data_IF_540347968108
#
_entry.id   IF_540347968108
#
_cell.length_a   1.000
_cell.length_b   1.000
_cell.length_c   1.000
_cell.angle_alpha   90.00
_cell.angle_beta   90.00
_cell.angle_gamma   90.00
#
_symmetry.space_group_name_H-M   'P 1'
#
loop_
_entity.id
_entity.type
_entity.pdbx_description
1 polymer ?
#
# COMPACT_ATOMS: atom_id res chain seq x y z
N UNK A 1 -4.07 1.68 33.04
CA UNK A 1 -4.58 2.08 33.10
C UNK A 1 -4.68 2.31 32.51
N UNK A 2 -4.19 2.47 32.39
CA UNK A 2 -4.84 1.96 31.96
C UNK A 2 -4.55 2.41 31.16
N UNK A 3 -4.90 2.21 31.12
CA UNK A 3 -5.43 2.68 30.71
C UNK A 3 -5.12 2.93 29.82
N UNK A 4 -5.02 2.77 30.02
CA UNK A 4 -5.02 2.61 29.38
C UNK A 4 -5.49 2.54 29.05
N UNK A 5 -5.49 2.91 29.56
CA UNK A 5 -6.00 2.65 29.18
C UNK A 5 -5.31 2.22 27.91
N UNK A 6 -4.99 3.08 27.95
CA UNK A 6 -4.33 2.70 26.99
C UNK A 6 -4.35 1.69 26.14
N UNK A 7 -4.00 0.45 26.53
CA UNK A 7 -3.63 -0.58 26.08
C UNK A 7 -5.26 -1.25 25.69
N UNK A 8 -5.95 -0.82 26.48
CA UNK A 8 -7.46 -1.22 25.77
C UNK A 8 -8.31 -0.42 24.00
N UNK A 9 -6.99 0.12 23.48
CA UNK A 9 -7.68 0.97 22.12
C UNK A 9 -6.08 0.70 20.98
N UNK A 10 -5.12 -0.47 21.97
CA UNK A 10 -4.65 -1.03 20.65
C UNK A 10 -4.89 -1.97 19.70
N UNK A 11 -5.03 -1.67 19.06
CA UNK A 11 -5.21 -3.14 17.96
C UNK A 11 -3.90 -3.28 17.55
N UNK A 12 -3.90 -4.41 16.62
CA UNK A 12 -2.71 -4.94 16.59
C UNK A 12 -3.00 -4.08 14.86
N UNK A 13 -1.24 -4.17 14.44
CA UNK A 13 -1.09 -3.65 13.37
C UNK A 13 -0.08 -4.67 12.76
N UNK A 14 -0.49 -5.02 11.78
CA UNK A 14 0.53 -6.40 10.93
C UNK A 14 0.90 -5.91 9.82
N UNK A 15 2.42 -6.05 9.86
CA UNK A 15 3.11 -5.27 8.07
C UNK A 15 3.58 -7.07 7.38
N UNK A 16 3.09 -6.79 6.41
CA UNK A 16 3.47 -7.81 5.31
C UNK A 16 4.61 -7.47 4.50
N UNK A 17 5.55 -8.22 4.11
CA UNK A 17 6.71 -7.75 2.81
C UNK A 17 6.76 -8.68 2.38
N UNK A 18 6.61 -7.56 0.54
CA UNK A 18 6.66 -8.54 -0.45
C UNK A 18 7.66 -8.47 -1.58
N UNK A 19 8.19 -9.35 -1.48
CA UNK A 19 9.53 -9.02 -2.41
C UNK A 19 8.82 -8.88 -3.76
N UNK A 20 9.21 -8.09 -4.60
CA UNK A 20 8.57 -7.82 -6.27
C UNK A 20 9.86 -8.34 -6.87
N UNK A 21 9.08 -8.79 -8.23
CA UNK A 21 10.02 -9.60 -9.40
C UNK A 21 10.91 -8.61 -9.74
N UNK A 22 10.80 -7.43 -9.83
CA UNK A 22 11.74 -6.79 -10.24
C UNK A 22 12.41 -5.66 -9.77
N UNK A 23 14.03 -6.00 -9.61
CA UNK A 23 14.81 -5.76 -8.61
C UNK A 23 15.02 -6.34 -7.67
N UNK A 24 13.98 -7.10 -7.12
CA UNK A 24 13.84 -7.67 -5.43
C UNK A 24 12.96 -6.49 -4.33
N UNK A 25 12.23 -5.59 -5.60
CA UNK A 25 12.02 -4.33 -4.56
C UNK A 25 11.41 -4.82 -3.75
N UNK A 26 10.75 -4.46 -2.77
CA UNK A 26 10.39 -4.64 -1.31
C UNK A 26 8.64 -3.60 -1.27
N UNK A 27 7.56 -4.32 -1.13
CA UNK A 27 6.18 -3.54 -0.88
C UNK A 27 5.92 -4.06 0.12
N UNK A 28 5.33 -2.68 1.74
CA UNK A 28 4.82 -3.46 2.73
C UNK A 28 2.87 -3.27 2.43
N UNK A 29 2.24 -3.99 3.09
CA UNK A 29 1.28 -4.05 3.30
C UNK A 29 0.97 -4.09 4.84
N UNK A 30 0.39 -3.05 5.45
CA UNK A 30 0.11 -2.45 6.74
C UNK A 30 -1.51 -2.61 6.78
N UNK A 31 -1.65 -3.52 7.60
CA UNK A 31 -2.88 -3.73 8.07
C UNK A 31 -3.30 -3.60 9.46
N UNK A 32 -4.65 -3.21 10.19
CA UNK A 32 -4.78 -2.83 11.26
C UNK A 32 -5.84 -3.94 11.28
N UNK A 33 -6.14 -4.71 12.45
CA UNK A 33 -6.88 -5.62 13.32
C UNK A 33 -8.32 -5.27 13.29
N UNK A 34 -9.38 -5.56 12.79
CA UNK A 34 -10.36 -4.58 12.54
C UNK A 34 -10.82 -3.95 11.61
N UNK A 35 -10.16 -3.82 11.02
CA UNK A 35 -10.14 -2.94 9.88
C UNK A 35 -10.52 -3.35 8.64
N UNK A 36 -10.81 -3.09 7.30
CA UNK A 36 -10.48 -3.77 6.15
C UNK A 36 -9.61 -2.76 5.13
N UNK A 37 -9.24 -1.60 5.25
CA UNK A 37 -8.89 -0.41 4.83
C UNK A 37 -7.22 -1.15 5.06
N UNK A 38 -6.25 -1.31 3.77
CA UNK A 38 -5.34 -1.84 4.20
C UNK A 38 -4.16 -0.30 3.49
N UNK A 39 -3.10 -0.13 4.00
CA UNK A 39 -2.14 1.08 3.44
C UNK A 39 -0.77 0.15 2.84
N UNK A 40 -0.48 0.60 1.60
CA UNK A 40 0.57 0.02 0.97
C UNK A 40 1.74 1.13 0.99
N UNK A 41 3.08 0.58 1.16
CA UNK A 41 4.10 1.43 1.24
C UNK A 41 4.75 0.69 0.03
N UNK A 42 4.83 1.68 -1.55
CA UNK A 42 5.70 1.29 -3.17
C UNK A 42 4.70 -0.07 -3.33
N UNK A 43 4.76 0.07 -4.63
CA UNK A 43 3.67 -1.03 -5.32
C UNK A 43 4.59 -1.27 -6.58
N UNK A 44 4.83 -2.97 -6.23
CA UNK A 44 5.53 -3.92 -7.61
C UNK A 44 4.15 -4.51 -7.96
N UNK A 45 4.78 -5.96 -7.93
CA UNK A 45 3.62 -7.36 -8.33
C UNK A 45 2.31 -6.78 -7.89
N UNK A 46 1.41 -6.98 -9.10
CA UNK A 46 -0.23 -6.80 -7.92
C UNK A 46 -0.67 -8.17 -7.19
N UNK A 47 -0.50 -9.25 -8.02
CA UNK A 47 -0.92 -10.15 -7.55
C UNK A 47 -0.56 -10.63 -6.36
N UNK A 48 0.50 -10.62 -5.52
CA UNK A 48 0.51 -10.71 -4.76
C UNK A 48 -0.23 -10.23 -3.14
N UNK A 49 0.03 -9.18 -3.95
CA UNK A 49 -1.08 -7.62 -3.02
C UNK A 49 -3.12 -8.07 -3.10
N UNK A 50 -2.92 -8.16 -4.00
CA UNK A 50 -4.73 -8.71 -4.62
C UNK A 50 -4.71 -10.00 -3.81
N UNK A 51 -3.46 -10.78 -3.66
CA UNK A 51 -4.12 -12.51 -3.27
C UNK A 51 -4.19 -12.31 -1.30
N UNK A 52 -3.39 -11.00 -0.48
CA UNK A 52 -3.25 -10.59 0.44
C UNK A 52 -4.54 -10.04 1.02
N UNK A 53 -4.58 -9.13 0.22
CA UNK A 53 -5.94 -8.43 0.65
C UNK A 53 -7.47 -9.00 0.77
N UNK A 54 -7.24 -10.10 -0.41
CA UNK A 54 -8.24 -10.87 -0.47
C UNK A 54 -8.95 -11.67 0.37
N UNK A 55 -7.77 -12.66 0.97
CA UNK A 55 -7.95 -13.46 2.00
C UNK A 55 -7.97 -12.91 3.23
N UNK A 56 -7.85 -10.97 3.56
CA UNK A 56 -8.75 -10.49 4.47
C UNK A 56 -9.88 -10.05 4.56
N UNK A 57 -10.12 -9.80 3.47
CA UNK A 57 -11.72 -9.70 2.98
C UNK A 57 -11.66 -8.08 3.22
N UNK A 58 -10.43 -7.75 2.72
CA UNK A 58 -10.24 -6.33 2.60
C UNK A 58 -9.81 -5.30 1.46
N UNK A 59 -9.50 -4.22 1.34
CA UNK A 59 -9.88 -3.01 0.31
C UNK A 59 -8.52 -2.15 0.74
N UNK A 60 -7.67 -1.64 -0.36
CA UNK A 60 -6.53 -1.05 -0.27
C UNK A 60 -7.22 0.40 -0.17
N UNK A 61 -6.78 1.13 0.82
CA UNK A 61 -6.99 3.02 0.97
C UNK A 61 -6.09 3.80 0.90
N UNK A 62 -4.70 3.03 1.07
CA UNK A 62 -3.78 4.64 0.71
C UNK A 62 -2.47 3.80 -0.09
N UNK A 63 -2.10 4.30 -0.69
CA UNK A 63 -0.98 3.76 -1.65
C UNK A 63 0.75 5.02 -1.00
N UNK A 64 1.44 4.90 0.09
CA UNK A 64 2.29 6.23 0.35
C UNK A 64 4.04 5.56 -0.80
N UNK A 65 4.02 5.99 -1.77
CA UNK A 65 5.30 6.06 -2.77
C UNK A 65 6.92 6.64 -1.69
N UNK A 66 7.31 5.92 -1.94
CA UNK A 66 8.61 6.27 -0.82
C UNK A 66 9.73 7.19 -2.09
N UNK A 67 9.43 6.40 -3.31
CA UNK A 67 10.07 7.13 -4.14
C UNK A 67 9.53 6.89 -5.47
N UNK A 68 10.30 7.39 -6.89
CA UNK A 68 9.49 6.89 -8.29
C UNK A 68 10.58 5.99 -9.22
N UNK A 69 11.19 5.29 -8.56
CA UNK A 69 11.93 4.59 -9.37
C UNK A 69 10.73 3.76 -10.12
N UNK A 70 11.17 2.96 -11.47
CA UNK A 70 10.59 1.96 -11.87
C UNK A 70 9.92 0.46 -10.73
N UNK A 71 10.71 0.25 -10.44
CA UNK A 71 10.32 -1.13 -9.25
C UNK A 71 9.79 -0.85 -7.99
N UNK A 72 9.07 0.49 -7.90
CA UNK A 72 8.77 0.60 -6.90
C UNK A 72 7.16 1.29 -7.15
N UNK A 73 7.12 1.79 -8.67
CA UNK A 73 6.04 2.21 -8.80
C UNK A 73 5.34 1.32 -10.23
N UNK A 74 6.00 0.21 -10.81
CA UNK A 74 5.16 -0.50 -11.84
C UNK A 74 3.81 -0.95 -11.75
N UNK A 75 3.25 -0.94 -10.69
CA UNK A 75 1.86 -1.26 -10.31
C UNK A 75 0.96 -0.67 -9.84
N UNK A 76 1.24 0.70 -10.17
CA UNK A 76 0.02 1.45 -10.09
C UNK A 76 -0.92 1.50 -10.47
N UNK A 77 -0.97 1.38 -11.80
CA UNK A 77 -1.84 1.22 -12.47
C UNK A 77 -3.25 0.36 -12.43
N UNK A 78 -2.55 -1.15 -11.83
CA UNK A 78 -3.04 -2.34 -12.03
C UNK A 78 -3.83 -2.13 -10.40
N UNK A 79 -2.90 -1.40 -9.62
CA UNK A 79 -3.69 -1.40 -8.10
C UNK A 79 -4.96 0.06 -8.49
N UNK A 80 -4.97 0.88 -9.32
CA UNK A 80 -6.51 1.83 -9.47
C UNK A 80 -7.07 1.54 -9.98
N UNK A 81 -7.11 -0.02 -11.13
CA UNK A 81 -8.10 -0.62 -11.68
C UNK A 81 -8.83 -1.52 -10.30
N UNK A 82 -7.82 -1.77 -9.40
CA UNK A 82 -8.68 -3.24 -8.45
C UNK A 82 -9.48 -2.11 -7.45
N UNK A 83 -8.45 -0.91 -6.90
CA UNK A 83 -9.44 -0.59 -5.71
C UNK A 83 -9.03 1.15 -5.87
N UNK A 84 -10.55 1.71 -6.76
CA UNK A 84 -10.19 3.17 -7.92
C UNK A 84 -10.48 4.15 -6.44
N UNK A 85 -10.78 3.79 -4.92
CA UNK A 85 -10.57 4.52 -4.17
C UNK A 85 -9.65 5.10 -3.26
N UNK A 86 -8.52 4.53 -3.91
CA UNK A 86 -7.33 4.23 -3.39
C UNK A 86 -6.78 5.65 -3.58
N UNK A 87 -5.86 5.86 -2.25
CA UNK A 87 -5.58 7.60 -2.94
C UNK A 87 -3.80 7.42 -2.65
N UNK A 88 -2.82 7.78 -3.74
CA UNK A 88 -1.91 7.80 -3.75
C UNK A 88 -0.83 9.15 -3.58
N UNK A 89 -0.16 9.03 -1.97
CA UNK A 89 0.73 10.04 -1.55
C UNK A 89 2.21 9.64 -2.08
N UNK A 90 2.45 11.04 -2.40
CA UNK A 90 3.90 11.20 -2.53
C UNK A 90 4.15 12.21 -2.38
N UNK A 91 5.86 12.72 -2.65
CA UNK A 91 6.69 14.18 -2.36
C UNK A 91 5.88 15.09 -3.96
N UNK A 92 6.44 16.21 -3.60
CA UNK A 92 5.54 17.35 -4.95
C UNK A 92 7.03 16.64 -6.02
N UNK A 93 7.48 16.25 -5.28
CA UNK A 93 8.84 15.86 -6.97
C UNK A 93 8.12 14.51 -7.49
N UNK A 94 7.83 13.63 -6.71
CA UNK A 94 7.39 12.30 -7.01
C UNK A 94 6.10 13.03 -7.86
N UNK A 95 4.96 13.36 -7.32
CA UNK A 95 4.06 14.05 -8.22
C UNK A 95 4.07 14.93 -9.20
N UNK A 96 5.26 15.18 -9.67
CA UNK A 96 5.39 15.89 -10.99
C UNK A 96 6.41 15.07 -11.65
N UNK A 97 7.40 14.19 -10.84
CA UNK A 97 7.74 13.01 -11.77
C UNK A 97 6.70 11.48 -12.71
N UNK A 98 5.69 11.20 -11.54
CA UNK A 98 4.91 10.21 -12.00
C UNK A 98 4.01 11.31 -13.23
N UNK A 99 3.50 12.47 -13.23
CA UNK A 99 2.76 12.84 -14.18
C UNK A 99 1.27 12.24 -14.64
N UNK A 100 0.74 13.09 -15.16
CA UNK A 100 -0.93 12.46 -15.36
C UNK A 100 -0.64 11.17 -16.38
N UNK A 101 0.29 11.14 -17.32
CA UNK A 101 0.40 9.83 -18.53
C UNK A 101 1.06 8.60 -17.36
N UNK A 102 1.63 8.47 -16.43
CA UNK A 102 1.91 7.44 -16.21
C UNK A 102 1.04 7.08 -14.85
N UNK A 103 -0.10 8.11 -14.49
CA UNK A 103 -1.16 7.21 -14.12
C UNK A 103 -2.10 6.61 -14.79
N UNK A 104 -2.86 7.37 -16.31
CA UNK A 104 -3.25 6.54 -17.08
C UNK A 104 -3.40 5.87 -17.47
#
# INVERSE_FOLDING_TARGET
MLPLRLSTVITEMNIHQIVNSVFTSNTYILSVEGKDGHVLIDIGDIAPIKQCVQEKCGTVQALFLTHTHYDHIYGIKDLLRLYHDCTVYTSSFGKEALGSDKLN
#
